data_IF_999449934667
#
_entry.id   IF_999449934667
#
_cell.length_a   1.000
_cell.length_b   1.000
_cell.length_c   1.000
_cell.angle_alpha   90.00
_cell.angle_beta   90.00
_cell.angle_gamma   90.00
#
_symmetry.space_group_name_H-M   'P 1'
#
loop_
_entity.id
_entity.type
_entity.pdbx_description
1 polymer ?
#
# COMPACT_ATOMS: atom_id res chain seq x y z
N UNK A 1 34.81 -45.94 33.65
CA UNK A 1 34.99 -44.41 33.41
C UNK A 1 34.67 -44.20 31.93
N UNK A 2 34.10 -45.23 30.97
CA UNK A 2 33.81 -45.36 29.74
C UNK A 2 31.86 -44.85 29.92
N UNK A 3 31.35 -45.05 30.86
CA UNK A 3 30.05 -45.06 31.06
C UNK A 3 29.73 -43.26 30.68
N UNK A 4 29.79 -43.01 32.14
CA UNK A 4 30.26 -41.41 32.08
C UNK A 4 30.77 -40.71 30.75
N UNK A 5 31.35 -41.23 29.89
CA UNK A 5 31.73 -40.72 29.07
C UNK A 5 30.99 -40.54 27.98
N UNK A 6 30.37 -41.65 27.86
CA UNK A 6 28.88 -42.09 26.76
C UNK A 6 27.97 -40.61 27.29
N UNK A 7 27.64 -40.86 28.51
CA UNK A 7 26.71 -40.21 28.73
C UNK A 7 26.46 -38.61 28.53
N UNK A 8 27.56 -38.45 28.98
CA UNK A 8 28.38 -36.74 28.75
C UNK A 8 27.56 -36.42 27.54
N UNK A 9 28.53 -37.34 26.38
CA UNK A 9 28.46 -37.43 24.76
C UNK A 9 27.02 -36.82 24.46
N UNK A 10 26.23 -38.26 24.60
CA UNK A 10 24.63 -38.18 24.58
C UNK A 10 23.75 -36.58 25.10
N UNK A 11 24.02 -36.35 26.38
CA UNK A 11 24.00 -35.34 26.31
C UNK A 11 23.99 -33.89 26.05
N UNK A 12 25.83 -33.66 25.34
CA UNK A 12 25.68 -32.67 24.66
C UNK A 12 25.29 -32.62 23.04
N UNK A 13 24.88 -33.88 22.81
CA UNK A 13 24.49 -33.69 21.16
C UNK A 13 22.84 -33.44 21.77
N UNK A 14 22.24 -33.88 22.96
CA UNK A 14 20.74 -33.69 23.31
C UNK A 14 20.49 -32.13 23.25
N UNK A 15 21.36 -31.17 23.43
CA UNK A 15 21.40 -29.59 23.86
C UNK A 15 21.86 -29.37 22.59
N UNK A 16 22.59 -29.58 21.65
CA UNK A 16 22.97 -29.31 20.56
C UNK A 16 22.09 -29.42 19.63
N UNK A 17 20.91 -30.21 19.83
CA UNK A 17 20.18 -30.79 18.61
C UNK A 17 18.83 -29.79 18.96
N UNK A 18 18.46 -29.71 20.46
CA UNK A 18 17.73 -28.62 21.16
C UNK A 18 17.89 -27.06 20.44
N UNK A 19 19.41 -26.74 20.37
CA UNK A 19 19.70 -25.96 19.61
C UNK A 19 19.56 -25.45 18.34
N UNK A 20 19.79 -26.36 17.59
CA UNK A 20 19.65 -26.07 15.96
C UNK A 20 17.94 -26.71 15.80
N UNK A 21 17.30 -27.40 16.45
CA UNK A 21 15.81 -27.47 15.93
C UNK A 21 15.11 -26.64 17.01
N UNK A 22 15.68 -26.01 18.20
CA UNK A 22 14.81 -25.26 18.73
C UNK A 22 14.08 -24.22 18.44
N UNK A 23 12.51 -24.60 17.77
CA UNK A 23 11.24 -23.97 17.88
C UNK A 23 11.48 -22.68 17.35
N UNK A 24 12.64 -22.36 16.32
CA UNK A 24 11.87 -20.65 15.44
C UNK A 24 10.25 -20.47 15.62
N UNK A 25 10.00 -19.76 16.94
CA UNK A 25 8.90 -19.01 16.09
C UNK A 25 8.99 -18.57 14.50
N UNK A 26 8.23 -19.44 14.14
CA UNK A 26 8.15 -19.39 12.57
C UNK A 26 7.30 -17.59 12.59
N UNK A 27 8.21 -16.98 12.25
CA UNK A 27 7.50 -15.36 11.76
C UNK A 27 6.13 -16.10 11.05
N UNK A 28 5.64 -15.26 11.31
CA UNK A 28 4.27 -15.72 11.15
C UNK A 28 4.33 -15.02 9.45
N UNK A 29 4.19 -15.98 8.83
CA UNK A 29 4.47 -15.59 6.78
C UNK A 29 3.67 -14.88 6.79
N UNK A 30 3.35 -13.25 6.22
CA UNK A 30 2.25 -12.74 5.91
C UNK A 30 0.97 -13.46 4.97
N UNK A 31 -0.06 -12.87 5.59
CA UNK A 31 -1.06 -14.33 5.37
C UNK A 31 -1.38 -13.67 3.93
N UNK A 32 -2.01 -14.33 3.14
CA UNK A 32 -2.82 -14.08 1.67
C UNK A 32 -3.22 -13.07 1.89
N UNK A 33 -4.41 -12.67 2.47
CA UNK A 33 -5.11 -11.04 3.07
C UNK A 33 -4.00 -10.02 3.09
N UNK A 34 -2.99 -10.24 3.94
CA UNK A 34 -1.94 -9.27 4.07
C UNK A 34 -1.50 -8.70 2.63
N UNK A 35 -1.10 -9.92 1.73
CA UNK A 35 -0.23 -9.92 0.19
C UNK A 35 -1.60 -8.99 -0.79
N UNK A 36 -2.49 -9.61 -0.43
CA UNK A 36 -3.87 -8.80 -1.14
C UNK A 36 -3.54 -7.62 -1.14
N UNK A 37 -4.09 -7.07 0.11
CA UNK A 37 -3.97 -5.86 0.73
C UNK A 37 -2.82 -4.42 0.51
N UNK A 38 -1.38 -5.30 0.48
CA UNK A 38 -0.58 -4.88 -0.25
C UNK A 38 -0.57 -4.50 -1.23
N UNK A 39 -0.78 -5.69 -2.50
CA UNK A 39 -1.31 -5.46 -3.68
C UNK A 39 -2.04 -4.44 -4.47
N UNK A 40 -3.04 -4.39 -3.43
CA UNK A 40 -4.38 -3.29 -3.40
C UNK A 40 -3.93 -1.67 -3.55
N UNK A 41 -2.90 -1.88 -2.65
CA UNK A 41 -2.38 -0.36 -2.00
C UNK A 41 -1.43 -0.01 -3.28
N UNK A 42 -0.22 -0.62 -3.98
CA UNK A 42 0.14 -0.64 -4.48
C UNK A 42 -0.26 -0.35 -5.86
N UNK A 43 -1.19 -0.80 -6.21
CA UNK A 43 -2.53 -0.77 -7.35
C UNK A 43 -2.87 0.85 -7.35
N UNK A 44 -3.26 1.35 -6.03
CA UNK A 44 -3.97 2.71 -6.04
C UNK A 44 -2.89 3.49 -6.29
N UNK A 45 -1.41 3.44 -5.51
CA UNK A 45 -0.93 4.57 -5.77
C UNK A 45 -0.09 4.48 -7.65
N UNK A 46 -0.09 3.60 -8.13
CA UNK A 46 0.06 3.30 -9.86
C UNK A 46 -0.96 4.39 -10.38
N UNK A 47 -2.56 4.21 -9.88
CA UNK A 47 -2.93 4.53 -10.69
C UNK A 47 -3.09 5.99 -10.11
N UNK A 48 -3.01 6.73 -8.94
CA UNK A 48 -2.39 8.33 -8.14
C UNK A 48 -1.37 8.30 -9.21
N UNK A 49 -0.56 7.60 -9.31
CA UNK A 49 0.80 8.42 -10.12
C UNK A 49 0.63 8.30 -11.65
N UNK A 50 -0.27 7.65 -12.60
CA UNK A 50 -0.81 8.35 -13.79
C UNK A 50 -2.03 9.36 -13.76
N UNK A 51 -2.34 9.66 -12.58
CA UNK A 51 -3.32 11.11 -12.02
C UNK A 51 -2.21 11.94 -12.34
N UNK A 52 -1.23 12.16 -11.38
CA UNK A 52 0.27 12.76 -11.51
C UNK A 52 0.64 13.41 -12.61
N UNK A 53 0.92 12.27 -13.59
CA UNK A 53 1.54 12.43 -14.86
C UNK A 53 0.43 13.34 -15.67
N UNK A 54 -0.41 13.02 -15.84
CA UNK A 54 -1.79 13.41 -16.78
C UNK A 54 -1.88 14.90 -16.21
N UNK A 55 -2.00 15.35 -14.75
CA UNK A 55 -2.16 16.82 -14.74
C UNK A 55 -0.67 17.57 -14.72
N UNK A 56 0.48 16.51 -15.01
CA UNK A 56 1.60 17.72 -15.24
C UNK A 56 1.92 17.66 -16.61
N UNK A 57 1.06 17.11 -17.53
CA UNK A 57 1.53 16.91 -19.11
C UNK A 57 0.25 17.62 -19.27
N UNK A 58 -0.84 18.31 -18.76
CA UNK A 58 -1.96 18.88 -18.78
C UNK A 58 -1.50 20.23 -19.13
N UNK A 59 -1.56 21.19 -19.65
CA UNK A 59 -1.31 22.28 -20.02
C UNK A 59 -2.93 23.18 -19.89
N UNK A 60 -3.95 23.92 -18.79
CA UNK A 60 -4.78 24.08 -18.54
C UNK A 60 -4.62 25.46 -17.59
N UNK A 61 -5.03 26.51 -17.62
CA UNK A 61 -4.73 27.60 -16.98
C UNK A 61 -5.76 28.03 -16.27
N UNK A 62 -6.92 27.31 -16.34
CA UNK A 62 -8.43 27.54 -15.25
C UNK A 62 -8.14 27.40 -14.02
N UNK A 63 -8.31 28.23 -13.17
CA UNK A 63 -7.48 28.04 -11.97
C UNK A 63 -8.34 27.37 -10.95
N UNK A 64 -9.36 26.81 -11.12
CA UNK A 64 -10.34 25.69 -11.07
C UNK A 64 -9.38 24.20 -10.83
N UNK A 65 -8.30 24.12 -12.35
CA UNK A 65 -7.47 23.10 -12.36
C UNK A 65 -6.11 23.41 -11.89
N UNK A 66 -5.58 24.36 -11.69
CA UNK A 66 -4.18 24.83 -11.25
C UNK A 66 -4.00 24.51 -9.53
N UNK A 67 -5.30 24.90 -8.70
CA UNK A 67 -5.80 24.82 -7.45
C UNK A 67 -5.78 23.33 -7.47
N UNK A 68 -6.53 22.19 -8.07
CA UNK A 68 -6.57 20.70 -7.97
C UNK A 68 -5.30 20.40 -8.15
N UNK A 69 -4.72 20.18 -9.46
CA UNK A 69 -3.19 20.05 -9.56
C UNK A 69 -2.69 20.28 -7.90
N UNK A 70 -2.26 21.39 -7.76
CA UNK A 70 -1.33 21.59 -6.46
C UNK A 70 -1.90 21.02 -5.39
N UNK A 71 -3.10 20.82 -4.68
CA UNK A 71 -3.58 20.05 -3.73
C UNK A 71 -3.31 18.77 -3.92
N UNK A 72 -3.37 18.20 -4.97
CA UNK A 72 -3.23 16.70 -5.43
C UNK A 72 -2.19 16.22 -5.64
N UNK A 73 -0.50 17.40 -5.51
CA UNK A 73 0.52 16.95 -5.59
C UNK A 73 0.90 17.13 -4.46
N UNK A 74 0.10 18.33 -3.74
CA UNK A 74 0.51 17.68 -2.06
C UNK A 74 -0.18 16.54 -1.30
N UNK A 75 -1.08 16.11 -1.45
CA UNK A 75 -1.98 15.14 -1.07
C UNK A 75 -1.51 13.88 -1.39
N UNK A 76 -0.61 13.59 -2.87
CA UNK A 76 0.24 12.32 -2.49
C UNK A 76 1.46 12.49 -1.95
N UNK A 77 2.40 13.71 -2.27
CA UNK A 77 3.58 13.66 -1.46
C UNK A 77 3.27 13.22 0.36
N UNK A 78 1.78 13.75 0.84
CA UNK A 78 2.03 13.31 2.42
C UNK A 78 1.55 11.88 2.27
N UNK A 79 0.68 11.40 1.00
CA UNK A 79 0.19 9.81 1.41
C UNK A 79 1.22 8.80 1.20
N UNK A 80 2.55 9.70 0.50
CA UNK A 80 3.38 8.43 0.35
C UNK A 80 4.81 8.53 1.80
N UNK A 81 4.18 9.62 2.23
CA UNK A 81 4.92 9.16 3.35
C UNK A 81 4.43 8.48 5.02
N UNK A 82 2.87 8.30 4.47
CA UNK A 82 2.08 7.98 6.04
C UNK A 82 2.18 6.51 5.76
N UNK A 83 2.20 6.02 7.04
CA UNK A 83 2.61 4.42 7.57
C UNK A 83 0.85 3.75 7.04
N UNK A 84 -0.15 4.63 7.30
CA UNK A 84 -1.77 4.10 7.19
C UNK A 84 -2.12 5.50 6.41
N UNK A 85 -2.34 5.84 5.40
CA UNK A 85 -2.37 6.71 4.46
C UNK A 85 -3.94 7.44 4.69
N UNK A 86 -4.29 8.02 4.61
CA UNK A 86 -6.22 8.03 4.49
C UNK A 86 -6.34 8.60 3.42
N UNK A 87 -7.33 7.67 2.35
CA UNK A 87 -7.54 8.21 1.08
C UNK A 87 -9.00 9.24 1.05
N UNK A 88 -9.72 8.94 2.02
CA UNK A 88 -10.70 10.19 2.33
C UNK A 88 -10.76 11.37 1.09
N UNK A 89 -9.83 12.04 1.21
CA UNK A 89 -9.58 13.28 0.19
C UNK A 89 -9.79 12.81 -1.22
N UNK A 90 -9.35 11.31 -1.51
CA UNK A 90 -8.78 11.33 -3.00
C UNK A 90 -10.15 10.80 -3.32
N UNK A 91 -10.80 9.90 -2.26
CA UNK A 91 -12.17 9.29 -3.15
C UNK A 91 -13.18 10.12 -3.20
N UNK A 92 -12.98 11.77 -2.41
CA UNK A 92 -13.82 12.54 -2.85
C UNK A 92 -13.75 13.36 -4.17
N UNK A 93 -12.32 13.49 -4.37
CA UNK A 93 -12.29 14.40 -5.59
C UNK A 93 -12.25 13.25 -6.97
N UNK A 94 -12.35 11.80 -6.78
CA UNK A 94 -12.61 11.27 -8.15
C UNK A 94 -13.94 10.48 -7.99
N UNK A 95 -14.70 10.61 -6.93
CA UNK A 95 -16.41 10.48 -6.85
C UNK A 95 -17.31 10.83 -7.82
N UNK A 96 -17.98 10.26 -8.53
CA UNK A 96 -18.99 10.43 -9.63
C UNK A 96 -19.26 11.98 -9.98
N UNK A 97 -19.22 12.59 -10.92
CA UNK A 97 -19.58 14.23 -10.76
C UNK A 97 -18.31 15.15 -9.86
N UNK A 98 -17.42 14.93 -9.21
CA UNK A 98 -16.80 15.67 -8.63
C UNK A 98 -15.46 16.21 -9.28
N UNK A 99 -14.39 17.13 -8.76
CA UNK A 99 -13.61 17.65 -9.56
C UNK A 99 -12.87 17.47 -10.50
N UNK A 100 -12.68 15.55 -10.38
CA UNK A 100 -11.66 15.27 -11.69
C UNK A 100 -12.86 15.27 -12.88
N UNK A 101 -13.95 14.52 -12.57
CA UNK A 101 -15.28 14.32 -13.85
C UNK A 101 -15.48 15.97 -14.42
N UNK A 102 -15.32 17.15 -13.76
CA UNK A 102 -15.52 18.28 -13.33
C UNK A 102 -14.33 18.86 -14.52
N UNK A 103 -13.47 18.66 -14.26
CA UNK A 103 -12.41 19.36 -15.17
C UNK A 103 -11.69 18.59 -15.97
N UNK A 104 -11.83 17.26 -15.97
CA UNK A 104 -11.13 16.21 -17.25
C UNK A 104 -12.50 15.79 -18.20
N UNK A 105 -13.56 15.22 -17.47
CA UNK A 105 -15.08 15.27 -18.50
C UNK A 105 -14.71 13.84 -18.48
N UNK A 106 -15.04 13.21 -20.22
CA UNK A 106 -14.29 12.10 -21.12
C UNK A 106 -13.25 11.17 -20.92
N UNK A 107 -11.92 12.50 -21.13
CA UNK A 107 -11.00 12.13 -21.04
C UNK A 107 -10.24 11.35 -19.68
N UNK A 108 -10.83 11.36 -18.67
CA UNK A 108 -10.46 11.49 -17.44
C UNK A 108 -11.43 10.32 -16.86
N UNK A 109 -12.19 10.35 -17.26
CA UNK A 109 -13.26 9.08 -16.87
C UNK A 109 -12.61 7.47 -16.24
N UNK A 110 -11.93 6.76 -17.36
CA UNK A 110 -11.63 5.80 -17.16
C UNK A 110 -10.59 6.07 -15.97
N UNK A 111 -9.87 6.40 -15.92
CA UNK A 111 -8.86 6.83 -14.81
C UNK A 111 -8.96 7.00 -13.55
N UNK A 112 -10.21 8.19 -13.42
CA UNK A 112 -11.37 8.57 -12.11
C UNK A 112 -12.03 7.26 -11.71
N UNK A 113 -12.53 6.48 -12.57
CA UNK A 113 -13.13 5.54 -12.24
C UNK A 113 -12.28 4.21 -11.55
N UNK A 114 -11.18 4.31 -11.60
CA UNK A 114 -10.44 3.40 -11.45
C UNK A 114 -9.95 3.69 -9.59
N UNK A 115 -9.40 5.02 -9.99
CA UNK A 115 -8.82 5.63 -8.47
C UNK A 115 -9.99 5.46 -7.74
N UNK A 116 -11.02 6.35 -7.90
CA UNK A 116 -12.53 5.95 -7.09
C UNK A 116 -12.54 4.67 -6.20
N UNK A 117 -12.72 3.84 -6.88
CA UNK A 117 -13.18 2.03 -6.79
C UNK A 117 -12.33 1.77 -5.69
N UNK A 118 -10.84 2.27 -6.19
CA UNK A 118 -9.82 1.41 -4.70
C UNK A 118 -9.69 2.72 -3.77
N UNK A 119 -9.74 3.67 -3.82
CA UNK A 119 -10.03 4.72 -2.72
C UNK A 119 -10.81 4.45 -1.88
N UNK A 120 -12.26 4.72 -2.36
CA UNK A 120 -13.34 4.12 -1.81
C UNK A 120 -13.59 2.90 -1.03
N UNK A 121 -12.76 1.89 -1.43
CA UNK A 121 -12.58 0.23 -1.37
C UNK A 121 -11.54 0.74 0.41
N UNK A 122 -10.46 1.38 0.02
CA UNK A 122 -9.55 1.41 0.85
C UNK A 122 -10.23 2.34 2.17
N UNK A 123 -10.69 3.70 2.32
CA UNK A 123 -11.87 4.45 2.95
C UNK A 123 -12.26 3.84 4.42
N UNK A 124 -13.40 2.13 3.16
CA UNK A 124 -14.12 1.47 4.14
C UNK A 124 -13.30 0.32 4.81
N UNK A 125 -12.60 0.25 4.82
CA UNK A 125 -11.66 -0.81 5.17
C UNK A 125 -10.58 -0.61 5.87
N UNK A 126 -10.09 0.37 6.77
CA UNK A 126 -9.36 0.84 7.28
C UNK A 126 -9.85 0.88 8.75
#
# INVERSE_FOLDING_TARGET
MEIIISMLILLVLRLMFNSLFGNEKTKRGLSKADYWEAFELHALFDDLNKVKAVLEHTDDTRIDFIAFKDEFMEELDILEGENHPDFSRVSAWFAPDADWDRLMGRRGRVSGTSVFKRADWWKRNQ
#
